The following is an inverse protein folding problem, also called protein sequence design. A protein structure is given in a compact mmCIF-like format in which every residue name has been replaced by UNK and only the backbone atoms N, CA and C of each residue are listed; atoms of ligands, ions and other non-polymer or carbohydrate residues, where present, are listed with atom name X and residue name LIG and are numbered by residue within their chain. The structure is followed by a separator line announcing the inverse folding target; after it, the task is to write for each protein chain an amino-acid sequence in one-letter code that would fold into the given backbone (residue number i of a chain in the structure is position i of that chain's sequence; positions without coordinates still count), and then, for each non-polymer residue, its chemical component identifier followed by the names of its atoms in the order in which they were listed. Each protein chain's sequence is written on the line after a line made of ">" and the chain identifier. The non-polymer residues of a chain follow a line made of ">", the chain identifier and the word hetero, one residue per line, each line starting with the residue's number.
data_IF_552197591833
#
_entry.id   IF_552197591833
#
_cell.length_a   1.000
_cell.length_b   1.000
_cell.length_c   1.000
_cell.angle_alpha   90.00
_cell.angle_beta   90.00
_cell.angle_gamma   90.00
#
_symmetry.space_group_name_H-M   'P 1'
#
loop_
_entity.id
_entity.type
_entity.pdbx_description
1 polymer ?
2 polymer ?
3 polymer ?
4 polymer ?
5 polymer ?
6 non-polymer ?
7 water ?
#
loop_
_entity_poly.entity_id
_entity_poly.type
_entity_poly.pdbx_seq_one_letter_code
_entity_poly.pdbx_strand_id
1 'polydeoxyribonucleotide' '(DG)(DC)(DA)(DA)(DA)(DA)(DC)(DG)(DT)(DC)(DG)(DT)(DG)(DA)' ?
2 'polydeoxyribonucleotide' '(DG)(DA)(DC)(DA)(DG)(DT)(DT)(DT)(DC)(DG)' ?
3 'polydeoxyribonucleotide' '(DC)(DG)(DA)(DA)(DA)(DC)(DT)(DG)(DT)(DC)(DT)(DC)(DA)(DC)' ?
4 'polydeoxyribonucleotide' '(DG)(DA)(DC)(DG)(DT)(DT)(DT)(DT)(DG)(DC)' ?
#
# COMPACT_ATOMS: atom_id res chain seq x y z
N UNK E 1 25.01 -8.46 -10.10
CA UNK E 1 23.75 -8.03 -9.43
C UNK E 1 22.64 -9.05 -9.59
N UNK E 2 21.82 -9.20 -8.55
CA UNK E 2 20.72 -10.15 -8.55
C UNK E 2 19.54 -9.73 -9.44
N UNK E 3 18.99 -10.70 -10.16
CA UNK E 3 17.85 -10.46 -11.04
C UNK E 3 16.58 -10.91 -10.34
N UNK E 4 15.63 -9.99 -10.18
CA UNK E 4 14.38 -10.30 -9.49
C UNK E 4 13.28 -10.73 -10.45
N UNK E 5 12.44 -11.64 -9.97
CA UNK E 5 11.31 -12.16 -10.72
C UNK E 5 10.35 -11.01 -11.08
N UNK E 6 9.81 -11.04 -12.30
CA UNK E 6 8.89 -9.99 -12.76
C UNK E 6 7.60 -9.89 -11.95
N UNK E 7 7.02 -11.02 -11.60
CA UNK E 7 5.78 -11.03 -10.82
C UNK E 7 6.04 -10.51 -9.42
N UNK E 8 7.22 -10.79 -8.89
CA UNK E 8 7.61 -10.31 -7.56
C UNK E 8 7.66 -8.79 -7.60
N UNK E 9 8.30 -8.25 -8.64
CA UNK E 9 8.42 -6.81 -8.81
C UNK E 9 7.07 -6.17 -9.05
N UNK E 10 6.19 -6.84 -9.79
CA UNK E 10 4.86 -6.28 -10.05
C UNK E 10 4.09 -6.10 -8.74
N UNK E 11 4.06 -7.15 -7.93
CA UNK E 11 3.37 -7.08 -6.65
C UNK E 11 4.01 -6.06 -5.72
N UNK E 12 5.33 -6.11 -5.60
CA UNK E 12 6.04 -5.18 -4.72
C UNK E 12 5.87 -3.72 -5.14
N UNK E 13 5.89 -3.45 -6.44
CA UNK E 13 5.71 -2.07 -6.92
C UNK E 13 4.37 -1.53 -6.40
N UNK E 14 3.35 -2.36 -6.45
CA UNK E 14 2.05 -1.95 -5.97
C UNK E 14 2.08 -1.72 -4.47
N UNK E 15 2.74 -2.61 -3.74
CA UNK E 15 2.82 -2.47 -2.28
C UNK E 15 3.62 -1.22 -1.92
N UNK E 16 4.71 -0.99 -2.66
CA UNK E 16 5.54 0.18 -2.44
C UNK E 16 4.76 1.45 -2.72
N UNK E 17 4.03 1.48 -3.82
CA UNK E 17 3.25 2.68 -4.11
C UNK E 17 2.27 2.96 -2.98
N UNK E 18 1.82 1.89 -2.32
CA UNK E 18 0.89 2.08 -1.21
C UNK E 18 1.50 2.43 0.14
N UNK E 19 2.38 1.55 0.62
CA UNK E 19 3.00 1.72 1.95
C UNK E 19 4.51 1.93 2.00
N UNK E 20 5.14 2.02 0.82
CA UNK E 20 6.57 2.22 0.77
C UNK E 20 6.94 3.68 0.67
N UNK E 21 8.24 3.95 0.64
CA UNK E 21 8.69 5.33 0.55
C UNK E 21 10.06 5.34 -0.11
N UNK E 22 10.26 6.25 -1.06
CA UNK E 22 11.52 6.42 -1.76
C UNK E 22 11.99 7.78 -1.27
N UNK E 23 13.02 7.76 -0.42
CA UNK E 23 13.52 8.95 0.24
C UNK E 23 14.93 9.40 -0.11
N UNK E 24 15.11 10.72 -0.16
CA UNK E 24 16.39 11.36 -0.44
C UNK E 24 16.54 12.42 0.64
N UNK E 25 17.72 12.46 1.27
CA UNK E 25 17.94 13.44 2.33
C UNK E 25 19.34 14.02 2.30
N UNK E 26 19.45 15.23 2.82
CA UNK E 26 20.70 15.94 2.93
C UNK E 26 20.80 16.09 4.44
N UNK E 27 21.70 15.30 5.04
CA UNK E 27 21.86 15.30 6.49
C UNK E 27 23.07 16.10 6.97
N UNK E 28 22.83 17.09 7.84
CA UNK E 28 23.94 17.88 8.34
C UNK E 28 24.86 17.02 9.20
N UNK E 29 26.13 16.98 8.82
CA UNK E 29 27.12 16.20 9.53
C UNK E 29 28.46 16.87 9.24
N UNK E 30 29.10 17.37 10.28
CA UNK E 30 30.37 18.07 10.17
C UNK E 30 31.55 17.28 9.64
N UNK E 31 31.50 15.95 9.72
CA UNK E 31 32.61 15.14 9.25
C UNK E 31 32.72 15.04 7.73
N UNK E 32 31.74 15.58 7.02
CA UNK E 32 31.76 15.53 5.56
C UNK E 32 32.37 16.79 4.97
N UNK E 33 32.98 16.66 3.80
CA UNK E 33 33.61 17.80 3.13
C UNK E 33 32.66 18.98 3.03
N UNK E 34 31.47 18.76 2.51
CA UNK E 34 30.50 19.83 2.35
C UNK E 34 29.53 19.95 3.53
N UNK E 35 29.95 19.42 4.67
CA UNK E 35 29.17 19.47 5.91
C UNK E 35 27.80 18.80 5.85
N UNK E 36 27.54 18.05 4.79
CA UNK E 36 26.27 17.34 4.64
C UNK E 36 26.45 15.99 3.96
N UNK E 37 25.60 15.04 4.36
CA UNK E 37 25.64 13.70 3.76
C UNK E 37 24.44 13.55 2.82
N UNK E 38 24.68 12.94 1.66
CA UNK E 38 23.60 12.68 0.73
C UNK E 38 23.15 11.27 1.11
N UNK E 39 21.96 11.17 1.67
CA UNK E 39 21.42 9.89 2.10
C UNK E 39 20.23 9.45 1.25
N UNK E 40 20.25 8.20 0.79
CA UNK E 40 19.18 7.63 -0.02
C UNK E 40 18.58 6.43 0.69
N UNK E 41 17.25 6.35 0.74
CA UNK E 41 16.61 5.24 1.40
C UNK E 41 15.38 4.72 0.71
N UNK E 42 15.28 3.38 0.62
CA UNK E 42 14.09 2.73 0.10
C UNK E 42 13.55 2.02 1.33
N UNK E 43 12.27 2.20 1.62
CA UNK E 43 11.71 1.54 2.79
C UNK E 43 10.27 1.11 2.58
N UNK E 44 9.84 0.14 3.38
CA UNK E 44 8.46 -0.33 3.36
C UNK E 44 8.09 -0.40 4.84
N UNK E 45 7.01 0.29 5.20
CA UNK E 45 6.56 0.34 6.58
C UNK E 45 5.37 -0.59 6.81
N UNK E 46 5.33 -1.22 7.98
CA UNK E 46 4.21 -2.09 8.30
C UNK E 46 4.10 -2.31 9.81
N UNK E 47 2.87 -2.52 10.26
CA UNK E 47 2.59 -2.76 11.68
C UNK E 47 3.49 -3.93 12.11
N UNK E 48 4.07 -3.82 13.30
CA UNK E 48 4.98 -4.86 13.76
C UNK E 48 4.38 -6.26 13.82
N UNK E 49 3.08 -6.38 14.07
CA UNK E 49 2.48 -7.71 14.12
C UNK E 49 2.61 -8.37 12.75
N UNK E 50 2.88 -7.57 11.71
CA UNK E 50 3.06 -8.10 10.36
C UNK E 50 4.54 -8.02 9.96
N UNK E 51 5.44 -7.98 10.94
CA UNK E 51 6.86 -7.91 10.62
C UNK E 51 7.34 -9.06 9.75
N UNK E 52 6.68 -10.21 9.84
CA UNK E 52 7.08 -11.36 9.04
C UNK E 52 7.15 -10.99 7.56
N UNK E 53 6.23 -10.15 7.12
CA UNK E 53 6.19 -9.72 5.72
C UNK E 53 7.47 -8.94 5.37
N UNK E 54 7.92 -8.11 6.30
CA UNK E 54 9.14 -7.31 6.11
C UNK E 54 10.38 -8.21 6.14
N UNK E 55 10.38 -9.18 7.04
CA UNK E 55 11.50 -10.12 7.15
C UNK E 55 11.64 -10.88 5.85
N UNK E 56 10.52 -11.30 5.31
CA UNK E 56 10.51 -12.02 4.03
C UNK E 56 11.09 -11.16 2.92
N UNK E 57 10.88 -9.85 2.97
CA UNK E 57 11.42 -8.94 1.96
C UNK E 57 12.94 -8.95 2.00
N UNK E 58 13.49 -9.04 3.20
CA UNK E 58 14.93 -9.07 3.34
C UNK E 58 15.47 -10.28 2.58
N UNK E 59 14.78 -11.41 2.70
CA UNK E 59 15.20 -12.64 2.04
C UNK E 59 15.00 -12.58 0.54
N UNK E 60 13.86 -12.05 0.11
CA UNK E 60 13.54 -11.95 -1.31
C UNK E 60 14.38 -10.91 -2.04
N UNK E 61 14.61 -9.75 -1.42
CA UNK E 61 15.42 -8.72 -2.07
C UNK E 61 16.89 -9.13 -1.90
N UNK E 62 17.18 -9.84 -0.81
CA UNK E 62 18.53 -10.32 -0.59
C UNK E 62 19.50 -9.38 0.10
N UNK E 63 19.03 -8.18 0.41
CA UNK E 63 19.86 -7.17 1.05
C UNK E 63 18.91 -6.33 1.90
N UNK E 64 19.45 -5.49 2.77
CA UNK E 64 18.61 -4.65 3.60
C UNK E 64 18.33 -5.27 4.95
N UNK E 65 17.53 -4.60 5.77
CA UNK E 65 17.20 -5.12 7.10
C UNK E 65 15.89 -4.52 7.58
N UNK E 66 15.40 -5.03 8.70
CA UNK E 66 14.15 -4.55 9.27
C UNK E 66 14.43 -3.92 10.60
N UNK E 67 13.89 -2.73 10.83
CA UNK E 67 14.10 -2.09 12.12
C UNK E 67 12.77 -1.97 12.82
N UNK E 68 12.83 -1.95 14.14
CA UNK E 68 11.64 -1.86 14.97
C UNK E 68 11.55 -0.47 15.60
N UNK E 69 10.35 0.11 15.55
CA UNK E 69 10.11 1.41 16.17
C UNK E 69 8.74 1.40 16.86
N UNK E 70 8.60 0.47 17.79
CA UNK E 70 7.35 0.36 18.54
C UNK E 70 6.31 -0.51 17.88
N UNK E 71 5.12 0.04 17.68
CA UNK E 71 4.03 -0.69 17.08
C UNK E 71 4.17 -0.80 15.56
N UNK E 72 5.24 -0.20 15.05
CA UNK E 72 5.51 -0.19 13.61
C UNK E 72 6.95 -0.61 13.32
N UNK E 73 7.16 -1.27 12.18
CA UNK E 73 8.50 -1.69 11.76
C UNK E 73 8.77 -1.24 10.33
N UNK E 74 10.02 -1.26 9.90
CA UNK E 74 10.35 -0.84 8.52
C UNK E 74 11.46 -1.67 7.88
N UNK E 75 11.25 -2.02 6.61
CA UNK E 75 12.30 -2.67 5.87
C UNK E 75 13.04 -1.49 5.23
N UNK E 76 14.36 -1.45 5.39
CA UNK E 76 15.24 -0.40 4.88
C UNK E 76 16.33 -0.89 4.00
N UNK E 77 16.56 -0.18 2.90
CA UNK E 77 17.61 -0.53 1.98
C UNK E 77 18.28 0.79 1.64
N UNK E 78 19.52 0.95 2.09
CA UNK E 78 20.27 2.18 1.82
C UNK E 78 21.58 1.91 1.08
N UNK E 79 22.08 0.67 1.14
CA UNK E 79 23.32 0.33 0.43
C UNK E 79 23.15 0.82 -1.01
N UNK E 80 23.95 1.80 -1.40
CA UNK E 80 23.85 2.41 -2.71
C UNK E 80 23.87 1.48 -3.92
N UNK E 81 24.79 0.52 -3.95
CA UNK E 81 24.86 -0.38 -5.09
C UNK E 81 23.63 -1.29 -5.22
N UNK E 82 23.26 -1.98 -4.14
CA UNK E 82 22.08 -2.85 -4.24
C UNK E 82 20.81 -2.01 -4.43
N UNK E 83 20.81 -0.80 -3.90
CA UNK E 83 19.66 0.08 -4.04
C UNK E 83 19.47 0.41 -5.52
N UNK E 84 20.57 0.76 -6.18
CA UNK E 84 20.51 1.08 -7.59
C UNK E 84 20.01 -0.11 -8.41
N UNK E 85 20.55 -1.29 -8.14
CA UNK E 85 20.12 -2.48 -8.86
C UNK E 85 18.64 -2.75 -8.65
N UNK E 86 18.20 -2.65 -7.39
CA UNK E 86 16.81 -2.90 -7.05
C UNK E 86 15.85 -1.91 -7.70
N UNK E 87 16.07 -0.63 -7.46
CA UNK E 87 15.20 0.41 -8.02
C UNK E 87 15.18 0.37 -9.55
N UNK E 88 16.28 -0.04 -10.16
CA UNK E 88 16.33 -0.11 -11.61
C UNK E 88 15.30 -1.11 -12.11
N UNK E 89 15.17 -2.23 -11.40
CA UNK E 89 14.21 -3.26 -11.79
C UNK E 89 12.78 -2.99 -11.31
N UNK E 90 12.63 -2.23 -10.24
CA UNK E 90 11.30 -1.96 -9.71
C UNK E 90 10.61 -0.83 -10.48
N UNK E 91 11.38 0.23 -10.70
CA UNK E 91 10.94 1.45 -11.38
C UNK E 91 9.96 1.34 -12.55
N UNK E 92 10.15 0.36 -13.45
CA UNK E 92 9.19 0.29 -14.55
C UNK E 92 7.75 -0.11 -14.18
N UNK E 93 7.56 -0.61 -12.96
CA UNK E 93 6.23 -1.03 -12.53
C UNK E 93 5.58 -0.07 -11.54
N UNK E 94 6.33 0.94 -11.10
CA UNK E 94 5.78 1.92 -10.16
C UNK E 94 4.86 2.89 -10.90
N UNK E 95 3.82 3.36 -10.22
CA UNK E 95 2.86 4.30 -10.79
C UNK E 95 2.81 5.63 -10.02
N UNK E 96 3.00 5.56 -8.71
CA UNK E 96 2.96 6.75 -7.87
C UNK E 96 4.33 7.27 -7.50
N UNK E 97 5.32 6.38 -7.44
CA UNK E 97 6.65 6.79 -7.04
C UNK E 97 7.70 6.48 -8.10
N UNK E 98 7.27 6.33 -9.35
CA UNK E 98 8.21 6.04 -10.43
C UNK E 98 9.18 7.21 -10.60
N UNK E 99 8.69 8.43 -10.51
CA UNK E 99 9.55 9.60 -10.67
C UNK E 99 10.59 9.68 -9.55
N UNK E 100 10.14 9.45 -8.32
CA UNK E 100 11.04 9.49 -7.18
C UNK E 100 12.17 8.49 -7.36
N UNK E 101 11.83 7.29 -7.83
CA UNK E 101 12.80 6.22 -8.05
C UNK E 101 13.85 6.64 -9.06
N UNK E 102 13.40 7.17 -10.20
CA UNK E 102 14.30 7.60 -11.25
C UNK E 102 15.22 8.72 -10.81
N UNK E 103 14.73 9.59 -9.93
CA UNK E 103 15.56 10.68 -9.42
C UNK E 103 16.63 10.09 -8.50
N UNK E 104 16.28 9.04 -7.77
CA UNK E 104 17.25 8.40 -6.89
C UNK E 104 18.36 7.76 -7.72
N UNK E 105 17.99 7.05 -8.78
CA UNK E 105 18.97 6.40 -9.64
C UNK E 105 19.90 7.44 -10.24
N UNK E 106 19.34 8.61 -10.52
CA UNK E 106 20.08 9.73 -11.10
C UNK E 106 21.04 10.30 -10.06
N UNK E 107 20.58 10.43 -8.82
CA UNK E 107 21.42 10.95 -7.75
C UNK E 107 22.58 10.00 -7.52
N UNK E 108 22.27 8.71 -7.41
CA UNK E 108 23.28 7.68 -7.19
C UNK E 108 24.37 7.71 -8.26
N UNK E 109 23.97 7.84 -9.51
CA UNK E 109 24.90 7.86 -10.62
C UNK E 109 25.79 9.11 -10.62
N UNK E 110 25.31 10.19 -10.02
CA UNK E 110 26.06 11.43 -9.97
C UNK E 110 26.77 11.71 -8.64
N UNK E 111 26.74 10.74 -7.72
CA UNK E 111 27.39 10.92 -6.43
C UNK E 111 28.91 11.10 -6.51
N UNK E 112 29.58 10.29 -7.33
CA UNK E 112 31.04 10.42 -7.45
C UNK E 112 31.48 11.78 -7.96
N UNK E 113 30.74 12.31 -8.93
CA UNK E 113 31.08 13.62 -9.49
C UNK E 113 30.60 14.75 -8.59
N UNK E 114 29.69 14.43 -7.68
CA UNK E 114 29.16 15.41 -6.74
C UNK E 114 30.11 15.60 -5.56
N UNK E 115 31.00 14.63 -5.37
CA UNK E 115 31.96 14.68 -4.28
C UNK E 115 33.05 15.73 -4.56
N UNK E 116 33.01 16.33 -5.74
CA UNK E 116 33.99 17.34 -6.12
C UNK E 116 33.42 18.75 -6.18
N UNK E 117 33.04 19.17 -7.38
CA UNK E 117 32.48 20.50 -7.60
C UNK E 117 31.42 20.86 -6.57
N UNK E 118 31.70 21.84 -5.70
CA UNK E 118 30.75 22.27 -4.67
C UNK E 118 29.42 22.72 -5.29
N UNK E 119 29.46 23.05 -6.58
CA UNK E 119 28.28 23.48 -7.30
C UNK E 119 27.58 22.26 -7.90
N UNK E 120 28.30 21.14 -7.95
CA UNK E 120 27.74 19.91 -8.47
C UNK E 120 27.00 19.24 -7.32
N UNK E 121 27.44 19.55 -6.10
CA UNK E 121 26.83 19.01 -4.90
C UNK E 121 25.48 19.68 -4.74
N UNK E 122 25.43 20.98 -5.01
CA UNK E 122 24.19 21.74 -4.91
C UNK E 122 23.18 21.33 -5.99
N UNK E 123 23.69 20.95 -7.16
CA UNK E 123 22.80 20.54 -8.23
C UNK E 123 22.18 19.19 -7.89
N UNK E 124 22.90 18.38 -7.12
CA UNK E 124 22.39 17.08 -6.72
C UNK E 124 21.40 17.31 -5.59
N UNK E 125 21.70 18.27 -4.72
CA UNK E 125 20.81 18.59 -3.62
C UNK E 125 19.51 19.14 -4.21
N UNK E 126 19.55 19.40 -5.52
CA UNK E 126 18.39 19.89 -6.26
C UNK E 126 17.50 18.68 -6.58
N UNK E 127 18.14 17.59 -7.00
CA UNK E 127 17.43 16.36 -7.32
C UNK E 127 16.66 15.95 -6.07
N UNK E 128 17.25 16.21 -4.92
CA UNK E 128 16.66 15.88 -3.63
C UNK E 128 15.44 16.74 -3.33
N UNK E 129 15.48 18.00 -3.76
CA UNK E 129 14.35 18.90 -3.54
C UNK E 129 13.17 18.34 -4.31
N UNK E 130 13.45 17.88 -5.54
CA UNK E 130 12.43 17.33 -6.40
C UNK E 130 11.76 16.08 -5.83
N UNK E 131 12.56 15.19 -5.24
CA UNK E 131 11.99 13.98 -4.66
C UNK E 131 11.05 14.35 -3.52
N UNK E 132 11.53 15.20 -2.62
CA UNK E 132 10.72 15.63 -1.49
C UNK E 132 9.43 16.30 -1.96
N UNK E 133 9.50 17.03 -3.07
CA UNK E 133 8.31 17.69 -3.60
C UNK E 133 7.28 16.68 -4.08
N UNK E 134 7.75 15.56 -4.62
CA UNK E 134 6.86 14.52 -5.11
C UNK E 134 6.24 13.68 -3.99
N UNK E 135 6.93 13.59 -2.85
CA UNK E 135 6.41 12.82 -1.70
C UNK E 135 5.47 13.70 -0.87
N UNK E 136 4.79 13.09 0.10
CA UNK E 136 3.89 13.84 0.97
C UNK E 136 4.76 14.38 2.11
N UNK E 137 5.74 15.21 1.75
CA UNK E 137 6.65 15.79 2.73
C UNK E 137 6.00 16.82 3.64
N UNK E 138 6.16 16.66 4.95
CA UNK E 138 5.56 17.58 5.91
C UNK E 138 6.49 18.06 7.04
N UNK E 139 7.65 17.42 7.21
CA UNK E 139 8.56 17.82 8.28
C UNK E 139 9.99 18.04 7.84
N UNK E 140 10.17 18.29 6.55
CA UNK E 140 11.50 18.50 5.99
C UNK E 140 12.11 19.77 6.58
N UNK E 141 13.37 19.69 7.00
CA UNK E 141 14.06 20.83 7.59
C UNK E 141 15.29 21.23 6.78
N UNK E 142 16.13 20.25 6.45
CA UNK E 142 17.33 20.52 5.68
C UNK E 142 17.15 20.40 4.18
N UNK E 143 17.25 21.52 3.48
CA UNK E 143 17.09 21.56 2.03
C UNK E 143 18.37 22.10 1.36
N UNK E 144 18.39 22.11 0.03
CA UNK E 144 19.55 22.60 -0.69
C UNK E 144 19.83 24.05 -0.29
N UNK E 145 18.77 24.81 -0.10
CA UNK E 145 18.89 26.21 0.31
C UNK E 145 19.72 26.26 1.59
N UNK E 146 19.57 25.22 2.40
CA UNK E 146 20.32 25.13 3.65
C UNK E 146 21.78 24.90 3.30
N UNK E 147 22.01 23.94 2.40
CA UNK E 147 23.35 23.58 1.96
C UNK E 147 24.03 24.80 1.33
N UNK E 148 23.23 25.76 0.89
CA UNK E 148 23.76 26.96 0.26
C UNK E 148 24.61 27.75 1.28
N UNK E 149 24.85 27.13 2.44
CA UNK E 149 25.66 27.74 3.49
C UNK E 149 27.10 27.32 3.23
N UNK E 150 27.36 26.87 2.01
CA UNK E 150 28.68 26.47 1.58
C UNK E 150 29.43 27.76 1.23
N UNK E 151 28.70 28.87 1.29
CA UNK E 151 29.25 30.19 1.00
C UNK E 151 30.15 30.63 2.15
N UNK E 152 31.45 30.66 1.90
CA UNK E 152 32.44 31.06 2.91
C UNK E 152 33.36 32.18 2.38
N UNK F 1 -18.83 -10.98 -18.08
CA UNK F 1 -18.01 -11.38 -16.90
C UNK F 1 -16.54 -11.10 -17.21
N UNK F 2 -16.12 -9.87 -16.92
CA UNK F 2 -14.78 -9.38 -17.19
C UNK F 2 -13.58 -10.22 -16.70
N UNK F 3 -12.61 -10.39 -17.60
CA UNK F 3 -11.37 -11.11 -17.35
C UNK F 3 -10.25 -10.08 -17.24
N UNK F 4 -9.51 -10.12 -16.13
CA UNK F 4 -8.45 -9.15 -15.91
C UNK F 4 -7.05 -9.65 -16.25
N UNK F 5 -6.20 -8.74 -16.69
CA UNK F 5 -4.82 -9.03 -17.04
C UNK F 5 -4.02 -9.31 -15.76
N UNK F 6 -3.27 -10.41 -15.76
CA UNK F 6 -2.48 -10.83 -14.60
C UNK F 6 -1.49 -9.78 -14.07
N UNK F 7 -0.89 -9.00 -14.96
CA UNK F 7 0.05 -7.99 -14.53
C UNK F 7 -0.66 -6.90 -13.74
N UNK F 8 -1.89 -6.59 -14.15
CA UNK F 8 -2.72 -5.60 -13.47
C UNK F 8 -3.09 -6.13 -12.09
N UNK F 9 -3.47 -7.40 -12.04
CA UNK F 9 -3.87 -8.04 -10.79
C UNK F 9 -2.71 -8.16 -9.79
N UNK F 10 -1.51 -8.44 -10.28
CA UNK F 10 -0.34 -8.58 -9.40
C UNK F 10 -0.01 -7.25 -8.73
N UNK F 11 0.01 -6.18 -9.52
CA UNK F 11 0.32 -4.86 -9.00
C UNK F 11 -0.80 -4.43 -8.05
N UNK F 12 -2.04 -4.62 -8.48
CA UNK F 12 -3.18 -4.22 -7.65
C UNK F 12 -3.24 -4.98 -6.34
N UNK F 13 -2.88 -6.26 -6.35
CA UNK F 13 -2.90 -7.04 -5.12
C UNK F 13 -1.92 -6.41 -4.12
N UNK F 14 -0.76 -5.97 -4.61
CA UNK F 14 0.21 -5.36 -3.73
C UNK F 14 -0.32 -4.05 -3.16
N UNK F 15 -0.93 -3.24 -4.02
CA UNK F 15 -1.49 -1.97 -3.58
C UNK F 15 -2.59 -2.18 -2.55
N UNK F 16 -3.42 -3.20 -2.77
CA UNK F 16 -4.51 -3.52 -1.87
C UNK F 16 -3.98 -3.99 -0.53
N UNK F 17 -2.98 -4.87 -0.54
CA UNK F 17 -2.40 -5.33 0.71
C UNK F 17 -1.86 -4.10 1.44
N UNK F 18 -1.45 -3.08 0.69
CA UNK F 18 -0.94 -1.88 1.33
C UNK F 18 -2.00 -0.90 1.82
N UNK F 19 -2.78 -0.34 0.89
CA UNK F 19 -3.79 0.66 1.21
C UNK F 19 -5.25 0.31 0.94
N UNK F 20 -5.50 -0.95 0.59
CA UNK F 20 -6.86 -1.38 0.33
C UNK F 20 -7.52 -1.95 1.57
N UNK F 21 -8.80 -2.26 1.46
CA UNK F 21 -9.52 -2.83 2.59
C UNK F 21 -10.64 -3.75 2.08
N UNK F 22 -10.71 -4.95 2.64
CA UNK F 22 -11.73 -5.92 2.28
C UNK F 22 -12.59 -5.97 3.55
N UNK F 23 -13.77 -5.36 3.45
CA UNK F 23 -14.69 -5.20 4.57
C UNK F 23 -15.98 -6.02 4.56
N UNK F 24 -16.38 -6.49 5.74
CA UNK F 24 -17.61 -7.24 5.90
C UNK F 24 -18.31 -6.62 7.09
N UNK F 25 -19.57 -6.25 6.92
CA UNK F 25 -20.31 -5.63 8.01
C UNK F 25 -21.70 -6.19 8.15
N UNK F 26 -22.24 -6.07 9.36
CA UNK F 26 -23.59 -6.49 9.68
C UNK F 26 -24.24 -5.18 10.08
N UNK F 27 -25.12 -4.65 9.24
CA UNK F 27 -25.77 -3.37 9.51
C UNK F 27 -27.22 -3.49 9.98
N UNK F 28 -27.50 -3.07 11.21
CA UNK F 28 -28.90 -3.16 11.67
C UNK F 28 -29.77 -2.30 10.75
N UNK F 29 -30.86 -2.89 10.27
CA UNK F 29 -31.78 -2.21 9.37
C UNK F 29 -33.08 -2.97 9.47
N UNK F 30 -34.10 -2.32 10.05
CA UNK F 30 -35.40 -2.95 10.25
C UNK F 30 -36.15 -3.37 9.00
N UNK F 31 -35.71 -2.90 7.83
CA UNK F 31 -36.41 -3.28 6.61
C UNK F 31 -35.99 -4.66 6.12
N UNK F 32 -35.03 -5.27 6.80
CA UNK F 32 -34.56 -6.58 6.41
C UNK F 32 -35.18 -7.72 7.22
N UNK F 33 -35.30 -8.87 6.58
CA UNK F 33 -35.86 -10.09 7.14
C UNK F 33 -35.35 -10.36 8.56
N UNK F 34 -34.03 -10.36 8.72
CA UNK F 34 -33.43 -10.62 10.02
C UNK F 34 -32.95 -9.35 10.72
N UNK F 35 -33.55 -8.23 10.34
CA UNK F 35 -33.25 -6.94 10.94
C UNK F 35 -31.83 -6.43 10.73
N UNK F 36 -31.07 -7.08 9.85
CA UNK F 36 -29.70 -6.66 9.57
C UNK F 36 -29.36 -6.93 8.12
N UNK F 37 -28.48 -6.11 7.56
CA UNK F 37 -28.02 -6.31 6.19
C UNK F 37 -26.60 -6.83 6.25
N UNK F 38 -26.28 -7.78 5.37
CA UNK F 38 -24.93 -8.30 5.29
C UNK F 38 -24.30 -7.44 4.21
N UNK F 39 -23.35 -6.60 4.59
CA UNK F 39 -22.70 -5.70 3.64
C UNK F 39 -21.25 -6.09 3.39
N UNK F 40 -20.86 -6.04 2.12
CA UNK F 40 -19.50 -6.37 1.72
C UNK F 40 -18.95 -5.24 0.89
N UNK F 41 -17.70 -4.86 1.15
CA UNK F 41 -17.10 -3.79 0.38
C UNK F 41 -15.60 -3.96 0.16
N UNK F 42 -15.19 -3.71 -1.08
CA UNK F 42 -13.78 -3.72 -1.46
C UNK F 42 -13.47 -2.25 -1.70
N UNK F 43 -12.43 -1.74 -1.07
CA UNK F 43 -12.09 -0.34 -1.28
C UNK F 43 -10.60 -0.13 -1.32
N UNK F 44 -10.23 0.98 -1.92
CA UNK F 44 -8.84 1.39 -1.96
C UNK F 44 -8.89 2.86 -1.61
N UNK F 45 -8.14 3.24 -0.59
CA UNK F 45 -8.11 4.63 -0.12
C UNK F 45 -6.86 5.37 -0.60
N UNK F 46 -7.00 6.65 -0.91
CA UNK F 46 -5.85 7.45 -1.34
C UNK F 46 -6.12 8.94 -1.19
N UNK F 47 -5.06 9.69 -0.90
CA UNK F 47 -5.15 11.14 -0.74
C UNK F 47 -5.86 11.68 -1.98
N UNK F 48 -6.78 12.62 -1.80
CA UNK F 48 -7.53 13.16 -2.93
C UNK F 48 -6.64 13.74 -4.01
N UNK F 49 -5.47 14.23 -3.61
CA UNK F 49 -4.52 14.79 -4.55
C UNK F 49 -4.16 13.71 -5.58
N UNK F 50 -4.31 12.44 -5.20
CA UNK F 50 -4.01 11.32 -6.10
C UNK F 50 -5.27 10.56 -6.53
N UNK F 51 -6.39 11.29 -6.60
CA UNK F 51 -7.65 10.69 -7.00
C UNK F 51 -7.51 10.04 -8.37
N UNK F 52 -6.65 10.62 -9.21
CA UNK F 52 -6.46 10.08 -10.56
C UNK F 52 -6.23 8.58 -10.55
N UNK F 53 -5.46 8.10 -9.57
CA UNK F 53 -5.18 6.68 -9.45
C UNK F 53 -6.49 5.90 -9.25
N UNK F 54 -7.35 6.43 -8.39
CA UNK F 54 -8.64 5.81 -8.11
C UNK F 54 -9.59 5.86 -9.32
N UNK F 55 -9.62 7.00 -10.00
CA UNK F 55 -10.48 7.11 -11.18
C UNK F 55 -10.03 6.09 -12.22
N UNK F 56 -8.73 5.84 -12.24
CA UNK F 56 -8.13 4.87 -13.14
C UNK F 56 -8.70 3.50 -12.79
N UNK F 57 -8.73 3.16 -11.51
CA UNK F 57 -9.25 1.87 -11.08
C UNK F 57 -10.69 1.67 -11.57
N UNK F 58 -11.45 2.75 -11.60
CA UNK F 58 -12.83 2.67 -12.06
C UNK F 58 -12.85 2.21 -13.52
N UNK F 59 -11.96 2.79 -14.32
CA UNK F 59 -11.86 2.45 -15.74
C UNK F 59 -11.31 1.05 -15.92
N UNK F 60 -10.21 0.75 -15.23
CA UNK F 60 -9.55 -0.53 -15.32
C UNK F 60 -10.35 -1.70 -14.77
N UNK F 61 -11.06 -1.53 -13.65
CA UNK F 61 -11.86 -2.63 -13.12
C UNK F 61 -13.20 -2.71 -13.86
N UNK F 62 -13.64 -1.57 -14.40
CA UNK F 62 -14.88 -1.53 -15.17
C UNK F 62 -16.17 -1.35 -14.38
N UNK F 63 -16.07 -1.42 -13.06
CA UNK F 63 -17.23 -1.28 -12.19
C UNK F 63 -16.79 -0.53 -10.93
N UNK F 64 -17.74 -0.01 -10.16
CA UNK F 64 -17.39 0.72 -8.94
C UNK F 64 -17.36 2.22 -9.14
N UNK F 65 -16.95 2.96 -8.11
CA UNK F 65 -16.91 4.41 -8.20
C UNK F 65 -15.98 4.96 -7.15
N UNK F 66 -15.71 6.26 -7.23
CA UNK F 66 -14.84 6.92 -6.27
C UNK F 66 -15.66 7.89 -5.43
N UNK F 67 -15.54 7.78 -4.12
CA UNK F 67 -16.27 8.70 -3.28
C UNK F 67 -15.26 9.65 -2.67
N UNK F 68 -15.71 10.87 -2.43
CA UNK F 68 -14.84 11.89 -1.89
C UNK F 68 -15.20 12.18 -0.44
N UNK F 69 -14.18 12.23 0.41
CA UNK F 69 -14.39 12.55 1.81
C UNK F 69 -13.31 13.54 2.25
N UNK F 70 -13.23 14.64 1.50
CA UNK F 70 -12.27 15.69 1.80
C UNK F 70 -10.86 15.48 1.31
N UNK F 71 -9.93 15.40 2.26
CA UNK F 71 -8.52 15.21 1.94
C UNK F 71 -8.23 13.80 1.43
N UNK F 72 -9.18 12.90 1.63
CA UNK F 72 -9.03 11.53 1.19
C UNK F 72 -10.22 11.08 0.34
N UNK F 73 -9.97 10.14 -0.58
CA UNK F 73 -11.00 9.59 -1.46
C UNK F 73 -10.90 8.07 -1.46
N UNK F 74 -11.94 7.38 -1.92
CA UNK F 74 -11.92 5.92 -1.94
C UNK F 74 -12.52 5.30 -3.19
N UNK F 75 -11.86 4.26 -3.70
CA UNK F 75 -12.45 3.54 -4.83
C UNK F 75 -13.33 2.54 -4.07
N UNK F 76 -14.59 2.46 -4.44
CA UNK F 76 -15.51 1.55 -3.78
C UNK F 76 -16.16 0.58 -4.74
N UNK F 77 -16.21 -0.68 -4.32
CA UNK F 77 -16.85 -1.74 -5.10
C UNK F 77 -17.68 -2.57 -4.14
N UNK F 78 -19.01 -2.47 -4.26
CA UNK F 78 -19.91 -3.21 -3.39
C UNK F 78 -20.84 -4.18 -4.13
N UNK F 79 -21.08 -3.95 -5.42
CA UNK F 79 -21.94 -4.83 -6.19
C UNK F 79 -21.46 -6.28 -6.07
N UNK F 80 -22.29 -7.11 -5.44
CA UNK F 80 -21.97 -8.52 -5.20
C UNK F 80 -21.43 -9.31 -6.38
N UNK F 81 -22.12 -9.26 -7.52
CA UNK F 81 -21.65 -10.02 -8.68
C UNK F 81 -20.26 -9.62 -9.15
N UNK F 82 -20.04 -8.33 -9.49
CA UNK F 82 -18.72 -7.92 -9.95
C UNK F 82 -17.66 -8.12 -8.87
N UNK F 83 -18.08 -7.99 -7.60
CA UNK F 83 -17.16 -8.16 -6.48
C UNK F 83 -16.62 -9.59 -6.45
N UNK F 84 -17.51 -10.56 -6.62
CA UNK F 84 -17.11 -11.97 -6.60
C UNK F 84 -16.16 -12.28 -7.76
N UNK F 85 -16.48 -11.76 -8.94
CA UNK F 85 -15.65 -11.97 -10.13
C UNK F 85 -14.26 -11.39 -9.92
N UNK F 86 -14.23 -10.14 -9.43
CA UNK F 86 -12.98 -9.44 -9.19
C UNK F 86 -12.12 -10.08 -8.09
N UNK F 87 -12.70 -10.35 -6.93
CA UNK F 87 -11.94 -10.95 -5.84
C UNK F 87 -11.46 -12.37 -6.18
N UNK F 88 -12.24 -13.08 -6.97
CA UNK F 88 -11.83 -14.42 -7.38
C UNK F 88 -10.49 -14.33 -8.11
N UNK F 89 -10.38 -13.34 -9.00
CA UNK F 89 -9.17 -13.15 -9.79
C UNK F 89 -8.02 -12.50 -9.04
N UNK F 90 -8.34 -11.61 -8.10
CA UNK F 90 -7.29 -10.92 -7.33
C UNK F 90 -6.71 -11.78 -6.21
N UNK F 91 -7.59 -12.56 -5.59
CA UNK F 91 -7.28 -13.43 -4.45
C UNK F 91 -5.95 -14.20 -4.44
N UNK F 92 -5.61 -14.89 -5.54
CA UNK F 92 -4.35 -15.64 -5.55
C UNK F 92 -3.06 -14.83 -5.42
N UNK F 93 -3.13 -13.52 -5.65
CA UNK F 93 -1.94 -12.68 -5.57
C UNK F 93 -1.83 -11.88 -4.25
N UNK F 94 -2.86 -11.97 -3.42
CA UNK F 94 -2.84 -11.27 -2.12
C UNK F 94 -1.97 -12.02 -1.12
N UNK F 95 -1.23 -11.29 -0.29
CA UNK F 95 -0.36 -11.89 0.72
C UNK F 95 -0.80 -11.55 2.13
N UNK F 96 -1.41 -10.38 2.30
CA UNK F 96 -1.86 -9.95 3.61
C UNK F 96 -3.38 -10.06 3.79
N UNK F 97 -4.13 -9.88 2.72
CA UNK F 97 -5.58 -9.92 2.82
C UNK F 97 -6.22 -11.05 2.00
N UNK F 98 -5.46 -12.11 1.76
CA UNK F 98 -5.98 -13.24 1.00
C UNK F 98 -7.10 -13.95 1.76
N UNK F 99 -6.93 -14.11 3.07
CA UNK F 99 -7.94 -14.79 3.86
C UNK F 99 -9.26 -14.02 3.90
N UNK F 100 -9.19 -12.70 4.06
CA UNK F 100 -10.44 -11.95 4.09
C UNK F 100 -11.12 -12.00 2.72
N UNK F 101 -10.31 -12.02 1.65
CA UNK F 101 -10.85 -12.07 0.30
C UNK F 101 -11.64 -13.36 0.12
N UNK F 102 -11.07 -14.47 0.60
CA UNK F 102 -11.72 -15.77 0.48
C UNK F 102 -12.96 -15.88 1.35
N UNK F 103 -12.94 -15.23 2.51
CA UNK F 103 -14.10 -15.27 3.39
C UNK F 103 -15.24 -14.49 2.71
N UNK F 104 -14.88 -13.41 2.03
CA UNK F 104 -15.89 -12.61 1.32
C UNK F 104 -16.52 -13.45 0.21
N UNK F 105 -15.68 -14.15 -0.55
CA UNK F 105 -16.22 -14.99 -1.63
C UNK F 105 -17.13 -16.06 -1.04
N UNK F 106 -16.73 -16.57 0.12
CA UNK F 106 -17.49 -17.60 0.83
C UNK F 106 -18.86 -17.07 1.23
N UNK F 107 -18.89 -15.86 1.76
CA UNK F 107 -20.13 -15.23 2.18
C UNK F 107 -21.05 -15.00 0.97
N UNK F 108 -20.51 -14.40 -0.09
CA UNK F 108 -21.29 -14.12 -1.29
C UNK F 108 -22.00 -15.37 -1.81
N UNK F 109 -21.30 -16.49 -1.76
CA UNK F 109 -21.85 -17.75 -2.24
C UNK F 109 -23.00 -18.26 -1.37
N UNK F 110 -22.98 -17.92 -0.08
CA UNK F 110 -24.02 -18.35 0.83
C UNK F 110 -25.13 -17.33 1.10
N UNK F 111 -25.05 -16.17 0.46
CA UNK F 111 -26.08 -15.14 0.68
C UNK F 111 -27.50 -15.64 0.40
N UNK F 112 -27.77 -16.15 -0.80
CA UNK F 112 -29.13 -16.63 -1.06
C UNK F 112 -29.56 -17.65 0.00
N UNK F 113 -28.59 -18.42 0.50
CA UNK F 113 -28.84 -19.42 1.52
C UNK F 113 -29.09 -18.81 2.89
N UNK F 114 -28.37 -17.73 3.20
CA UNK F 114 -28.53 -17.07 4.50
C UNK F 114 -29.86 -16.34 4.62
N UNK F 115 -30.35 -15.82 3.49
CA UNK F 115 -31.62 -15.10 3.48
C UNK F 115 -32.80 -16.05 3.58
N UNK F 116 -32.54 -17.29 3.97
CA UNK F 116 -33.60 -18.30 4.10
C UNK F 116 -33.74 -18.86 5.50
N UNK F 117 -32.65 -18.88 6.25
CA UNK F 117 -32.68 -19.42 7.61
C UNK F 117 -31.96 -18.56 8.63
N UNK F 118 -32.49 -18.49 9.87
CA UNK F 118 -31.91 -17.70 10.94
C UNK F 118 -30.53 -18.25 11.31
N UNK F 119 -30.41 -19.58 11.27
CA UNK F 119 -29.15 -20.23 11.60
C UNK F 119 -28.13 -20.02 10.48
N UNK F 120 -28.59 -20.11 9.24
CA UNK F 120 -27.71 -19.90 8.09
C UNK F 120 -27.23 -18.45 8.10
N UNK F 121 -28.13 -17.53 8.48
CA UNK F 121 -27.77 -16.13 8.53
C UNK F 121 -26.74 -15.89 9.62
N UNK F 122 -26.97 -16.50 10.78
CA UNK F 122 -26.06 -16.36 11.92
C UNK F 122 -24.69 -16.96 11.58
N UNK F 123 -24.68 -18.05 10.83
CA UNK F 123 -23.43 -18.71 10.45
C UNK F 123 -22.62 -17.75 9.57
N UNK F 124 -23.28 -17.15 8.60
CA UNK F 124 -22.62 -16.21 7.71
C UNK F 124 -22.11 -15.04 8.53
N UNK F 125 -22.88 -14.63 9.54
CA UNK F 125 -22.45 -13.54 10.40
C UNK F 125 -21.15 -13.87 11.12
N UNK F 126 -20.96 -15.14 11.47
CA UNK F 126 -19.73 -15.52 12.15
C UNK F 126 -18.55 -15.41 11.19
N UNK F 127 -18.82 -15.47 9.89
CA UNK F 127 -17.73 -15.34 8.93
C UNK F 127 -17.31 -13.87 8.81
N UNK F 128 -18.28 -12.95 8.96
CA UNK F 128 -17.93 -11.54 8.92
C UNK F 128 -17.10 -11.24 10.16
N UNK F 129 -17.34 -11.98 11.25
CA UNK F 129 -16.57 -11.81 12.48
C UNK F 129 -15.11 -12.14 12.20
N UNK F 130 -14.89 -13.19 11.43
CA UNK F 130 -13.55 -13.64 11.10
C UNK F 130 -12.81 -12.62 10.25
N UNK F 131 -13.52 -11.97 9.33
CA UNK F 131 -12.89 -10.96 8.48
C UNK F 131 -12.43 -9.79 9.34
N UNK F 132 -13.32 -9.34 10.22
CA UNK F 132 -12.98 -8.22 11.10
C UNK F 132 -11.75 -8.55 11.96
N UNK F 133 -11.69 -9.79 12.45
CA UNK F 133 -10.57 -10.21 13.30
C UNK F 133 -9.24 -10.18 12.55
N UNK F 134 -9.28 -10.42 11.24
CA UNK F 134 -8.09 -10.42 10.43
C UNK F 134 -7.67 -8.98 10.07
N UNK F 135 -8.63 -8.07 9.97
CA UNK F 135 -8.33 -6.67 9.67
C UNK F 135 -7.85 -5.98 10.95
N UNK F 136 -7.41 -4.73 10.82
CA UNK F 136 -6.95 -3.93 11.97
C UNK F 136 -8.20 -3.19 12.46
N UNK F 137 -9.18 -3.96 12.90
CA UNK F 137 -10.48 -3.48 13.36
C UNK F 137 -10.37 -2.72 14.67
N UNK F 138 -10.94 -1.52 14.73
CA UNK F 138 -10.88 -0.73 15.95
C UNK F 138 -12.17 -0.03 16.41
N UNK F 139 -13.19 0.02 15.55
CA UNK F 139 -14.44 0.66 15.95
C UNK F 139 -15.68 -0.20 15.64
N UNK F 140 -15.49 -1.52 15.61
CA UNK F 140 -16.58 -2.42 15.29
C UNK F 140 -17.61 -2.52 16.43
N UNK F 141 -18.89 -2.54 16.05
CA UNK F 141 -19.98 -2.63 17.02
C UNK F 141 -20.88 -3.86 16.83
N UNK F 142 -21.48 -4.00 15.66
CA UNK F 142 -22.38 -5.13 15.40
C UNK F 142 -21.65 -6.40 14.97
N UNK F 143 -21.82 -7.45 15.76
CA UNK F 143 -21.20 -8.75 15.54
C UNK F 143 -22.25 -9.84 15.40
N UNK F 144 -21.82 -11.08 15.18
CA UNK F 144 -22.76 -12.19 15.05
C UNK F 144 -23.53 -12.35 16.35
N UNK F 145 -22.85 -12.08 17.46
CA UNK F 145 -23.46 -12.18 18.78
C UNK F 145 -24.52 -11.10 18.98
N UNK F 146 -24.33 -9.96 18.34
CA UNK F 146 -25.32 -8.89 18.47
C UNK F 146 -26.56 -9.33 17.70
N UNK F 147 -26.34 -9.99 16.57
CA UNK F 147 -27.46 -10.46 15.75
C UNK F 147 -28.25 -11.50 16.53
N UNK F 148 -27.63 -12.06 17.55
CA UNK F 148 -28.29 -13.06 18.40
C UNK F 148 -29.53 -12.45 19.06
N UNK F 149 -29.88 -11.24 18.62
CA UNK F 149 -31.07 -10.55 19.12
C UNK F 149 -32.26 -11.15 18.38
N UNK F 150 -31.96 -12.06 17.46
CA UNK F 150 -32.99 -12.76 16.69
C UNK F 150 -33.73 -13.65 17.68
N UNK F 151 -33.12 -13.87 18.84
CA UNK F 151 -33.71 -14.70 19.88
C UNK F 151 -34.90 -13.92 20.47
N UNK F 152 -36.00 -13.93 19.72
CA UNK F 152 -37.23 -13.23 20.11
C UNK F 152 -38.37 -13.64 19.18
X LIG G 1 -0.89 2.90 3.87
X LIG H 1 -0.27 4.91 0.74
X LIG I 1 -1.03 -0.61 4.79
#
# INVERSE_FOLDING_TARGET
>E
NTKYNKEFLLYLAGFVDGDGSIIAQIKPNQSYKFKHQLSLTFQVTQKTQRRWFLDKLVDEIGVGYVRDRGSVSDYILSEIKPLHNFLTQLQPFLKLKQKQANLVLKIIEQLPSAKESPDKFLEVCTWVDQIAALNDSKTRKTTSETVRAVLD
>F
NTKYNKEFLLYLAGFVDGDGSIIAQIKPNQSYKFKHQLSLTFQVTQKTQRRWFLDKLVDEIGVGYVRDRGSVSDYILSEIKPLHNFLTQLQPFLKLKQKQANLVLKIIEQLPSAKESPDKFLEVCTWVDQIAALNDSKTRKTTSETVRAVLD
>G hetero
1 MG MG
>H hetero
1 MG MG
>I hetero
1 MG MG
#
